data_IF_991211943387
#
_entry.id   IF_991211943387
#
_cell.length_a   1.000
_cell.length_b   1.000
_cell.length_c   1.000
_cell.angle_alpha   90.00
_cell.angle_beta   90.00
_cell.angle_gamma   90.00
#
_symmetry.space_group_name_H-M   'P 1'
#
loop_
_entity.id
_entity.type
_entity.pdbx_description
1 polymer ?
#
# COMPACT_ATOMS: atom_id res chain seq x y z
N UNK A 1 -26.16 -0.40 0.31
CA UNK A 1 -24.90 -0.60 1.37
C UNK A 1 -23.54 0.28 0.94
N UNK A 2 -22.84 0.53 1.57
CA UNK A 2 -21.80 1.02 0.69
C UNK A 2 -20.59 0.48 1.56
N UNK A 3 -19.69 0.09 0.35
CA UNK A 3 -18.40 -0.88 1.20
C UNK A 3 -17.29 -0.26 1.33
N UNK A 4 -16.04 -0.01 1.74
CA UNK A 4 -15.07 0.35 2.09
C UNK A 4 -13.89 -0.40 1.38
N UNK A 5 -13.30 -0.67 0.38
CA UNK A 5 -11.88 -1.18 0.04
C UNK A 5 -11.25 -0.33 0.40
N UNK A 6 -9.61 -0.94 1.25
CA UNK A 6 -8.66 -0.63 1.74
C UNK A 6 -7.56 -1.72 0.56
N UNK A 7 -6.07 -1.05 0.15
CA UNK A 7 -5.77 -1.59 -1.13
C UNK A 7 -4.39 -1.42 -0.10
N UNK A 8 -3.37 -2.45 0.21
CA UNK A 8 -2.20 -2.64 1.28
C UNK A 8 -1.66 -3.38 0.56
N UNK A 9 -0.34 -3.30 -0.43
CA UNK A 9 0.45 -4.50 -0.66
C UNK A 9 1.47 -4.51 0.29
N UNK A 10 2.13 -3.73 1.06
CA UNK A 10 3.13 -3.75 2.05
C UNK A 10 3.00 -4.55 2.81
N UNK A 11 3.32 -6.07 3.23
CA UNK A 11 2.74 -7.27 4.39
C UNK A 11 3.05 -7.17 5.48
N UNK A 12 3.73 -5.53 6.20
CA UNK A 12 3.88 -5.58 7.40
C UNK A 12 2.82 -4.24 7.18
N UNK A 13 2.46 -3.52 6.33
CA UNK A 13 1.83 -2.54 6.57
C UNK A 13 0.49 -3.06 6.66
N UNK A 14 -0.22 -4.04 5.97
CA UNK A 14 -1.26 -5.02 5.76
C UNK A 14 -1.74 -5.67 6.27
N UNK A 15 -0.49 -6.49 7.49
CA UNK A 15 -1.32 -6.76 8.80
C UNK A 15 -1.59 -5.43 9.74
N UNK A 16 -0.50 -4.96 9.83
CA UNK A 16 -1.27 -3.80 11.19
C UNK A 16 -2.30 -3.24 10.49
N UNK A 17 -3.11 -3.06 9.35
CA UNK A 17 -4.69 -2.26 8.60
C UNK A 17 -5.39 -3.77 9.44
N UNK A 18 -5.23 -4.73 9.27
CA UNK A 18 -6.14 -5.91 9.66
C UNK A 18 -6.44 -5.73 11.33
N UNK A 19 -4.97 -5.58 11.54
CA UNK A 19 -5.41 -5.60 13.20
C UNK A 19 -5.80 -4.19 13.84
N UNK A 20 -5.88 -3.21 13.02
CA UNK A 20 -6.44 -2.24 13.48
C UNK A 20 -7.78 -2.14 13.11
N UNK A 21 -8.15 -2.97 11.78
CA UNK A 21 -9.94 -2.45 11.28
C UNK A 21 -10.38 -3.37 12.58
N UNK A 22 -9.44 -4.38 13.18
CA UNK A 22 -10.01 -5.57 14.04
C UNK A 22 -10.64 -4.64 15.75
N UNK A 23 -9.27 -3.90 16.18
CA UNK A 23 -9.16 -3.68 16.95
C UNK A 23 -9.99 -2.00 17.09
N UNK A 24 -10.53 -1.96 16.46
CA UNK A 24 -12.01 -0.57 15.79
C UNK A 24 -12.91 -1.17 15.86
N UNK A 25 -13.16 -2.46 15.61
CA UNK A 25 -14.33 -3.00 15.14
C UNK A 25 -15.21 -2.71 14.13
N UNK A 26 -14.39 -2.72 13.08
CA UNK A 26 -14.97 -2.00 11.41
C UNK A 26 -14.24 -3.12 10.50
N UNK A 27 -14.05 -4.00 10.83
CA UNK A 27 -13.71 -5.32 9.82
C UNK A 27 -14.68 -5.67 8.90
N UNK A 28 -16.06 -5.39 9.55
CA UNK A 28 -17.01 -6.07 8.58
C UNK A 28 -17.72 -4.68 7.63
N UNK A 29 -16.95 -3.83 7.72
CA UNK A 29 -17.72 -2.65 6.65
C UNK A 29 -16.20 -2.22 5.86
N UNK A 30 -14.84 -2.65 6.17
CA UNK A 30 -13.61 -2.83 5.44
C UNK A 30 -13.09 -3.63 4.89
N UNK A 31 -12.91 -3.70 3.96
CA UNK A 31 -12.13 -5.15 3.06
C UNK A 31 -11.25 -4.76 2.80
N UNK A 32 -10.06 -5.05 3.45
CA UNK A 32 -8.21 -5.21 2.87
C UNK A 32 -8.19 -6.01 1.92
N UNK A 33 -7.57 -5.67 0.95
CA UNK A 33 -6.65 -6.44 -0.16
C UNK A 33 -5.37 -6.18 -0.16
N UNK A 34 -4.46 -7.41 0.13
CA UNK A 34 -2.78 -7.30 -0.23
C UNK A 34 -2.39 -7.50 -1.58
N UNK A 35 -3.17 -6.39 -2.30
CA UNK A 35 -2.27 -5.57 -3.53
C UNK A 35 -2.01 -4.35 -3.93
N UNK A 36 -1.39 -4.16 -4.61
CA UNK A 36 -1.44 -2.52 -5.52
C UNK A 36 -2.39 -2.18 -6.65
N UNK A 37 -3.02 -1.30 -6.98
CA UNK A 37 -3.37 -1.05 -8.11
C UNK A 37 -2.90 -0.44 -8.97
N UNK A 38 -2.96 -0.66 -10.41
CA UNK A 38 -2.48 -0.44 -11.63
C UNK A 38 -3.41 -0.29 -13.01
N UNK A 39 -3.00 0.16 -14.10
CA UNK A 39 -3.70 0.03 -15.42
C UNK A 39 -3.58 -1.38 -16.14
N UNK A 40 -2.48 -2.16 -15.26
CA UNK A 40 -2.79 -3.69 -16.34
C UNK A 40 -2.14 -4.65 -14.94
N UNK A 41 -2.60 -6.05 -15.12
CA UNK A 41 -2.42 -6.63 -14.32
C UNK A 41 -0.85 -7.24 -14.56
N UNK A 42 -0.47 -7.32 -13.08
CA UNK A 42 1.27 -7.36 -13.65
C UNK A 42 2.22 -7.95 -12.35
N UNK A 43 3.09 -8.81 -11.77
CA UNK A 43 3.85 -8.67 -10.45
C UNK A 43 4.93 -7.41 -10.64
N UNK A 44 4.86 -7.00 -9.21
CA UNK A 44 5.72 -5.21 -9.19
C UNK A 44 6.50 -5.51 -7.85
N UNK A 45 7.87 -4.94 -7.93
CA UNK A 45 8.64 -4.67 -6.81
C UNK A 45 8.46 -3.37 -6.10
N UNK A 46 7.93 -3.08 -4.87
CA UNK A 46 7.44 -1.75 -4.01
C UNK A 46 9.18 -1.55 -3.36
N UNK A 47 9.81 -0.42 -3.43
CA UNK A 47 10.01 0.38 -2.21
C UNK A 47 9.36 0.76 -1.16
N UNK A 48 9.30 -0.16 0.09
CA UNK A 48 8.95 -0.27 1.22
C UNK A 48 9.51 0.47 2.02
N UNK A 49 9.05 1.85 2.93
CA UNK A 49 10.18 2.35 3.66
C UNK A 49 9.17 2.34 5.38
N UNK A 50 9.66 1.16 5.37
CA UNK A 50 9.27 0.97 7.16
C UNK A 50 9.22 1.96 8.82
N UNK A 51 10.54 2.84 8.04
CA UNK A 51 10.49 4.52 8.86
C UNK A 51 9.92 5.02 8.67
N UNK A 52 8.83 5.20 7.45
CA UNK A 52 8.32 6.26 6.80
C UNK A 52 6.84 6.29 6.87
N UNK A 53 6.16 7.39 7.74
CA UNK A 53 5.06 7.02 7.49
C UNK A 53 4.12 6.29 6.26
N UNK A 54 3.32 5.61 6.15
CA UNK A 54 2.23 5.03 5.03
C UNK A 54 3.15 5.23 3.30
N UNK A 55 4.47 4.81 3.68
CA UNK A 55 5.01 4.63 1.91
C UNK A 55 5.35 4.03 1.62
N UNK A 56 5.32 3.59 0.79
CA UNK A 56 5.59 2.91 -0.46
C UNK A 56 5.79 3.04 -1.94
N UNK A 57 6.75 2.66 -2.90
CA UNK A 57 6.54 3.50 -4.14
C UNK A 57 7.23 2.54 -5.32
N UNK A 58 6.47 2.17 -6.34
CA UNK A 58 7.44 1.76 -7.75
C UNK A 58 8.32 3.17 -8.20
N UNK A 59 8.34 4.11 -7.82
CA UNK A 59 9.19 5.29 -8.12
C UNK A 59 10.28 5.66 -7.37
N UNK A 60 10.98 4.82 -7.14
CA UNK A 60 11.98 5.34 -5.27
C UNK A 60 12.86 6.74 -5.83
N UNK A 61 12.81 6.71 -6.96
CA UNK A 61 14.16 8.18 -7.77
C UNK A 61 13.44 9.45 -6.90
N UNK A 62 11.64 9.47 -7.92
CA UNK A 62 11.11 10.66 -7.41
C UNK A 62 10.51 11.07 -5.76
N UNK A 63 10.69 9.64 -4.68
CA UNK A 63 10.97 9.68 -3.27
C UNK A 63 12.36 10.65 -3.37
N UNK A 64 13.45 10.31 -3.62
CA UNK A 64 14.73 10.98 -3.09
C UNK A 64 14.66 12.39 -3.21
N UNK A 65 13.97 13.26 -4.25
CA UNK A 65 14.05 15.21 -4.11
C UNK A 65 13.64 14.67 -2.83
N UNK A 66 12.43 14.65 -2.41
CA UNK A 66 11.99 15.00 -1.06
C UNK A 66 12.45 14.99 0.08
N UNK A 67 13.76 14.52 0.09
CA UNK A 67 14.79 14.03 1.34
C UNK A 67 15.27 15.48 1.44
N UNK A 68 15.27 16.28 0.63
CA UNK A 68 15.90 18.02 1.33
C UNK A 68 14.66 18.77 2.29
N UNK A 69 13.75 17.69 2.20
CA UNK A 69 12.71 18.61 3.53
C UNK A 69 13.29 17.90 4.89
N UNK A 70 14.11 17.43 5.14
CA UNK A 70 14.76 16.94 6.08
C UNK A 70 15.97 16.80 6.63
N UNK A 71 16.51 17.08 8.15
CA UNK A 71 17.82 16.85 8.78
C UNK A 71 18.35 15.33 7.90
N UNK A 72 20.01 15.74 7.90
CA UNK A 72 20.62 14.30 7.25
C UNK A 72 20.84 12.94 7.80
N UNK A 73 20.80 12.76 8.95
CA UNK A 73 20.70 12.16 10.15
C UNK A 73 19.16 11.57 10.26
N UNK A 74 18.38 12.36 9.87
CA UNK A 74 16.85 11.90 9.78
C UNK A 74 16.14 11.15 8.67
N UNK A 75 16.98 11.41 7.37
CA UNK A 75 16.46 10.79 6.31
C UNK A 75 16.90 9.76 6.26
N UNK A 76 18.59 9.37 6.69
CA UNK A 76 18.54 7.87 6.28
C UNK A 76 18.47 7.52 6.56
N UNK A 77 17.82 7.35 8.06
CA UNK A 77 16.72 6.62 8.88
C UNK A 77 15.35 6.15 8.33
N UNK A 78 14.44 7.41 7.44
CA UNK A 78 13.22 7.15 7.05
C UNK A 78 13.19 6.46 5.84
N UNK A 79 14.51 6.96 5.00
CA UNK A 79 14.68 6.43 3.49
C UNK A 79 15.60 5.22 2.96
N UNK A 80 15.59 4.29 4.40
CA UNK A 80 15.77 2.64 4.45
C UNK A 80 14.45 1.71 3.79
N UNK A 81 14.28 1.64 2.60
CA UNK A 81 13.30 0.97 2.16
C UNK A 81 13.97 -0.80 1.88
N UNK A 82 13.15 -1.18 2.35
CA UNK A 82 12.95 -3.19 1.72
C UNK A 82 11.93 -3.27 0.62
N UNK A 83 12.67 -4.14 -0.05
CA UNK A 83 11.72 -4.26 -1.78
C UNK A 83 10.58 -5.44 -0.84
N UNK A 84 9.44 -4.81 -1.96
CA UNK A 84 8.29 -6.01 -1.62
C UNK A 84 8.09 -6.15 -2.94
N UNK A 85 7.68 -7.78 -3.24
CA UNK A 85 7.00 -7.94 -4.39
C UNK A 85 5.51 -8.26 -3.79
N UNK A 86 4.54 -7.54 -5.15
CA UNK A 86 3.44 -7.69 -5.21
C UNK A 86 2.40 -7.86 -6.11
N UNK A 87 1.31 -8.24 -5.84
CA UNK A 87 0.38 -8.23 -7.34
C UNK A 87 -0.14 -6.54 -7.64
N UNK A 88 -0.16 -6.56 -8.99
CA UNK A 88 -0.99 -5.32 -9.16
C UNK A 88 -2.16 -6.10 -10.13
N UNK A 89 -3.38 -5.32 -9.68
CA UNK A 89 -4.16 -5.21 -10.09
C UNK A 89 -5.20 -4.30 -11.02
N UNK A 90 -5.82 -4.10 -12.09
CA UNK A 90 -6.62 -2.77 -12.54
C UNK A 90 -7.86 -2.91 -11.13
N UNK A 91 -8.34 -1.53 -11.23
CA UNK A 91 -9.42 -1.45 -10.06
C UNK A 91 -10.50 -2.08 -10.90
N UNK A 92 -11.30 -1.95 -12.00
CA UNK A 92 -11.98 -2.51 -12.70
C UNK A 92 -11.97 -4.39 -12.56
N UNK A 93 -11.42 -4.92 -12.93
CA UNK A 93 -11.23 -6.38 -12.18
C UNK A 93 -11.72 -6.78 -11.33
N UNK A 94 -11.12 -6.12 -10.12
CA UNK A 94 -11.27 -5.98 -8.69
C UNK A 94 -12.77 -5.67 -8.11
N UNK A 95 -13.05 -4.73 -9.04
CA UNK A 95 -14.27 -4.55 -8.89
C UNK A 95 -15.70 -5.99 -9.71
N UNK A 96 -15.23 -6.01 -10.55
CA UNK A 96 -16.11 -7.49 -11.47
C UNK A 96 -15.74 -8.54 -10.41
N UNK A 97 -15.03 -9.06 -9.93
CA UNK A 97 -14.45 -10.28 -9.37
C UNK A 97 -15.68 -9.87 -7.94
N UNK A 98 -16.12 -9.34 -7.66
CA UNK A 98 -16.93 -8.83 -6.20
C UNK A 98 -18.34 -8.53 -6.80
N UNK A 99 -18.81 -8.66 -7.84
CA UNK A 99 -19.86 -8.29 -8.18
C UNK A 99 -20.35 -7.28 -8.86
N UNK A 100 -19.16 -6.23 -8.47
CA UNK A 100 -20.18 -4.47 -8.29
C UNK A 100 -19.73 -4.71 -9.88
N UNK A 101 -20.74 -4.19 -10.81
CA UNK A 101 -21.30 -3.73 -12.10
C UNK A 101 -19.70 -3.01 -12.58
N UNK A 102 -19.61 -2.78 -13.60
CA UNK A 102 -18.80 -1.68 -14.67
C UNK A 102 -19.21 -0.34 -14.55
#
# INVERSE_FOLDING_TARGET
CSQIMSFEPAPLSFSLLERNLCDQGVAERVVALPLALGQAACAATLSYYPHMPGNSTLYPEEKLADRLAFRADRWEKMFKAVPVHCSVESLSFVLRSRGHGP
#
